data_IF_119888582843
#
_entry.id   IF_119888582843
#
_cell.length_a   1.000
_cell.length_b   1.000
_cell.length_c   1.000
_cell.angle_alpha   90.00
_cell.angle_beta   90.00
_cell.angle_gamma   90.00
#
_symmetry.space_group_name_H-M   'P 1'
#
loop_
_entity.id
_entity.type
_entity.pdbx_description
1 polymer ?
#
# COMPACT_ATOMS: atom_id res chain seq x y z
N UNK A 1 15.88 17.40 -24.22
CA UNK A 1 15.55 17.87 -22.90
C UNK A 1 14.67 16.46 -22.04
N UNK A 2 14.84 15.82 -21.20
CA UNK A 2 13.70 14.65 -20.79
C UNK A 2 12.65 15.12 -20.07
N UNK A 3 11.81 14.41 -20.55
CA UNK A 3 10.32 14.41 -20.07
C UNK A 3 9.73 13.65 -18.67
N UNK A 4 8.60 14.31 -17.94
CA UNK A 4 8.45 13.72 -16.65
C UNK A 4 6.73 13.93 -16.91
N UNK A 5 6.56 12.78 -16.23
CA UNK A 5 4.85 13.15 -15.72
C UNK A 5 4.40 12.76 -14.39
N UNK A 6 4.52 14.06 -13.69
CA UNK A 6 4.20 14.29 -12.27
C UNK A 6 2.81 13.69 -11.93
N UNK A 7 2.75 12.31 -10.65
CA UNK A 7 2.10 12.24 -10.42
C UNK A 7 1.58 12.81 -8.89
N UNK A 8 0.70 13.90 -9.13
CA UNK A 8 -0.08 15.05 -8.14
C UNK A 8 -0.60 14.77 -7.42
N UNK A 9 -1.03 14.51 -5.67
CA UNK A 9 -2.14 14.24 -5.21
C UNK A 9 -2.69 15.60 -4.27
N UNK A 10 -2.11 16.35 -4.48
CA UNK A 10 -2.13 17.66 -4.15
C UNK A 10 -1.76 17.52 -2.31
N UNK A 11 -0.90 16.43 -2.09
CA UNK A 11 0.20 16.46 -0.94
C UNK A 11 1.23 17.56 -0.95
N UNK A 12 2.03 17.41 0.07
CA UNK A 12 3.38 18.01 -0.20
C UNK A 12 4.35 17.21 -0.71
N UNK A 13 4.55 16.16 -0.24
CA UNK A 13 5.36 15.30 -1.41
C UNK A 13 5.20 15.23 -2.65
N UNK A 14 4.20 15.27 -3.44
CA UNK A 14 4.25 15.21 -4.73
C UNK A 14 4.69 16.74 -5.46
N UNK A 15 4.06 17.34 -4.69
CA UNK A 15 4.65 19.13 -4.65
C UNK A 15 5.94 19.41 -4.73
N UNK A 16 6.49 18.75 -3.89
CA UNK A 16 8.23 18.93 -3.74
C UNK A 16 8.88 18.26 -4.90
N UNK A 17 8.46 17.08 -4.67
CA UNK A 17 8.62 16.00 -6.00
C UNK A 17 8.32 16.72 -7.47
N UNK A 18 7.55 17.35 -7.86
CA UNK A 18 7.33 18.58 -9.09
C UNK A 18 8.57 19.47 -9.06
N UNK A 19 8.92 19.87 -7.81
CA UNK A 19 10.17 21.43 -7.69
C UNK A 19 11.57 20.76 -8.17
N UNK A 20 11.81 19.69 -7.36
CA UNK A 20 12.73 19.30 -7.62
C UNK A 20 13.03 18.38 -9.11
N UNK A 21 12.39 18.20 -9.98
CA UNK A 21 12.01 17.25 -11.56
C UNK A 21 12.34 19.04 -12.29
N UNK A 22 11.75 19.89 -12.01
CA UNK A 22 11.71 21.25 -12.44
C UNK A 22 13.22 21.72 -12.67
N UNK A 23 13.71 21.98 -11.27
CA UNK A 23 14.59 22.55 -10.66
C UNK A 23 16.23 21.68 -11.71
N UNK A 24 15.60 20.12 -11.29
CA UNK A 24 17.15 19.59 -12.55
C UNK A 24 16.77 19.59 -14.14
N UNK A 25 16.30 20.32 -14.49
CA UNK A 25 15.74 20.47 -15.72
C UNK A 25 14.83 20.03 -16.88
N UNK A 26 13.84 19.13 -16.24
CA UNK A 26 12.98 18.04 -17.01
C UNK A 26 11.94 18.78 -17.17
N UNK A 27 11.66 18.76 -18.27
CA UNK A 27 9.84 18.95 -19.18
C UNK A 27 8.84 18.10 -18.09
N UNK A 28 8.08 19.03 -17.83
CA UNK A 28 6.98 18.62 -16.56
C UNK A 28 6.09 18.58 -16.85
N UNK A 29 5.08 17.62 -16.57
CA UNK A 29 3.62 17.95 -16.74
C UNK A 29 2.94 17.55 -14.86
N UNK A 30 2.08 18.16 -14.93
CA UNK A 30 1.28 17.35 -13.88
C UNK A 30 0.37 16.94 -14.24
N UNK A 31 0.02 15.56 -13.64
CA UNK A 31 -1.35 14.64 -13.41
C UNK A 31 -1.65 13.97 -12.24
N UNK A 32 -2.75 14.37 -12.33
CA UNK A 32 -3.79 13.82 -11.02
C UNK A 32 -4.52 12.91 -11.49
N UNK A 33 -4.19 11.72 -10.81
CA UNK A 33 -5.40 10.44 -11.29
C UNK A 33 -6.90 10.88 -10.49
N UNK A 34 -7.83 11.11 -11.01
CA UNK A 34 -8.94 10.60 -10.51
C UNK A 34 -9.99 9.53 -10.44
N UNK A 35 -9.28 8.87 -8.66
CA UNK A 35 -9.91 7.60 -8.71
C UNK A 35 -11.61 6.88 -8.22
N UNK A 36 -12.58 8.08 -7.44
CA UNK A 36 -13.31 7.97 -7.39
C UNK A 36 -14.01 9.13 -7.19
N UNK A 37 -15.43 9.07 -7.15
CA UNK A 37 -16.56 9.97 -6.95
C UNK A 37 -16.54 10.00 -5.29
N UNK A 38 -16.81 11.25 -4.62
CA UNK A 38 -17.41 11.35 -3.31
C UNK A 38 -18.14 10.39 -2.80
N UNK A 39 -19.64 10.87 -3.79
CA UNK A 39 -20.69 10.38 -3.56
C UNK A 39 -20.54 8.57 -3.77
N UNK A 40 -19.76 8.36 -4.96
CA UNK A 40 -19.51 6.72 -4.87
C UNK A 40 -19.28 5.98 -4.02
N UNK A 41 -18.71 6.68 -2.80
CA UNK A 41 -17.88 6.15 -1.88
C UNK A 41 -18.53 6.60 -0.35
N UNK A 42 -19.70 7.58 -0.28
CA UNK A 42 -20.97 7.50 0.33
C UNK A 42 -19.92 8.95 1.43
N UNK A 43 -19.33 9.61 1.09
CA UNK A 43 -18.47 10.59 1.70
C UNK A 43 -18.82 11.85 1.29
N UNK A 44 -19.08 13.04 2.59
CA UNK A 44 -19.43 14.63 2.15
C UNK A 44 -18.60 14.78 1.46
N UNK A 45 -18.20 16.15 0.80
CA UNK A 45 -17.32 16.50 -0.11
C UNK A 45 -16.37 17.34 0.75
N UNK A 46 -15.89 17.07 1.72
CA UNK A 46 -15.09 17.67 2.76
C UNK A 46 -13.81 16.72 2.97
N UNK A 47 -13.86 15.58 3.15
CA UNK A 47 -12.63 14.45 3.29
C UNK A 47 -12.03 13.43 2.83
N UNK A 48 -11.91 13.85 1.52
CA UNK A 48 -10.49 12.70 0.59
C UNK A 48 -9.68 13.38 0.26
N UNK A 49 -8.62 12.52 -0.24
CA UNK A 49 -7.21 12.48 -0.61
C UNK A 49 -7.33 13.17 -2.24
N UNK A 50 -8.78 12.79 -2.82
CA UNK A 50 -9.13 13.02 -4.38
C UNK A 50 -9.77 14.00 -4.28
N UNK A 51 -10.58 14.81 -3.42
CA UNK A 51 -11.36 16.19 -2.79
C UNK A 51 -10.98 16.81 -4.32
N UNK A 52 -11.85 17.66 -4.50
CA UNK A 52 -11.91 18.74 -5.39
C UNK A 52 -10.87 19.92 -4.55
N UNK A 53 -10.53 20.08 -3.50
CA UNK A 53 -9.46 20.55 -2.95
C UNK A 53 -7.88 20.16 -3.12
N UNK A 54 -7.71 18.82 -2.90
CA UNK A 54 -6.66 17.84 -3.85
C UNK A 54 -6.47 18.40 -4.87
N UNK A 55 -7.50 18.64 -5.77
CA UNK A 55 -7.17 18.65 -7.01
C UNK A 55 -6.47 20.36 -7.27
N UNK A 56 -7.34 21.03 -6.70
CA UNK A 56 -7.06 22.70 -6.66
C UNK A 56 -5.47 22.76 -5.82
N UNK A 57 -5.46 22.17 -5.39
CA UNK A 57 -3.99 22.69 -4.88
C UNK A 57 -2.82 22.10 -5.44
N UNK A 58 -3.08 20.38 -5.76
CA UNK A 58 -1.86 20.14 -7.22
C UNK A 58 -1.71 21.36 -8.15
N UNK A 59 -3.00 22.16 -8.90
CA UNK A 59 -3.31 22.42 -9.93
C UNK A 59 -2.11 23.97 -9.64
N UNK A 60 -2.76 24.60 -8.17
CA UNK A 60 -2.20 25.83 -7.64
C UNK A 60 -0.65 25.54 -7.65
N UNK A 61 -0.49 24.42 -7.31
CA UNK A 61 1.66 24.29 -7.43
C UNK A 61 1.78 24.23 -8.55
N UNK A 62 1.19 23.20 -9.91
CA UNK A 62 1.32 23.06 -11.23
C UNK A 62 1.78 25.11 -11.61
N UNK A 63 0.85 25.20 -11.68
CA UNK A 63 0.72 26.76 -11.81
C UNK A 63 1.74 27.66 -11.48
N UNK A 64 2.01 27.39 -10.40
CA UNK A 64 3.43 28.02 -9.33
C UNK A 64 4.98 27.86 -9.75
N UNK A 65 4.35 26.67 -10.40
CA UNK A 65 6.03 26.16 -10.76
C UNK A 65 6.39 26.30 -12.87
N UNK A 66 4.93 26.51 -13.69
CA UNK A 66 4.86 27.05 -15.04
C UNK A 66 4.75 26.10 -15.44
N UNK A 67 4.26 24.78 -14.86
CA UNK A 67 3.91 23.11 -15.47
C UNK A 67 2.62 23.32 -16.06
N UNK A 68 1.80 22.73 -17.35
CA UNK A 68 1.03 21.88 -17.86
C UNK A 68 0.19 21.37 -16.56
N UNK A 69 -1.01 21.02 -16.17
CA UNK A 69 -1.58 19.76 -15.17
C UNK A 69 -2.90 19.45 -16.21
N UNK A 70 -3.16 18.45 -15.62
CA UNK A 70 -3.98 17.23 -16.46
C UNK A 70 -4.86 16.59 -15.47
N UNK A 71 -6.16 15.83 -15.43
CA UNK A 71 -6.50 15.13 -14.55
C UNK A 71 -7.26 14.34 -15.43
N UNK A 72 -6.28 12.88 -15.26
CA UNK A 72 -6.62 11.31 -15.70
C UNK A 72 -8.09 11.06 -15.05
N UNK A 73 -9.03 10.10 -15.67
CA UNK A 73 -9.84 9.59 -15.46
C UNK A 73 -9.10 8.29 -15.10
N UNK A 74 -9.39 7.40 -13.68
CA UNK A 74 -9.37 6.26 -13.57
C UNK A 74 -9.92 4.89 -12.86
N UNK A 75 -11.01 5.97 -12.74
CA UNK A 75 -11.92 5.43 -11.63
C UNK A 75 -12.46 3.96 -11.91
N UNK A 76 -13.56 4.00 -13.33
CA UNK A 76 -13.13 2.39 -13.43
C UNK A 76 -12.20 1.19 -13.12
N UNK A 77 -10.81 1.41 -13.49
CA UNK A 77 -9.73 0.75 -13.18
C UNK A 77 -9.30 0.78 -11.77
N UNK A 78 -9.62 1.42 -10.78
CA UNK A 78 -9.63 1.95 -9.38
C UNK A 78 -10.99 0.78 -8.92
N UNK A 79 -11.90 0.72 -9.56
CA UNK A 79 -12.95 -0.22 -8.75
C UNK A 79 -12.45 -1.21 -9.22
N UNK A 80 -12.63 -1.68 -10.32
CA UNK A 80 -12.35 -3.30 -10.46
C UNK A 80 -11.18 -3.67 -9.70
N UNK A 81 -9.62 -2.85 -10.04
CA UNK A 81 -8.49 -3.47 -9.36
C UNK A 81 -8.60 -3.15 -7.98
N UNK A 82 -9.01 -2.31 -7.37
CA UNK A 82 -9.00 -2.06 -5.82
C UNK A 82 -9.68 -2.23 -5.21
N UNK A 83 -10.78 -1.41 -5.22
CA UNK A 83 -12.23 -1.85 -4.49
C UNK A 83 -12.45 -3.16 -4.26
N UNK A 84 -12.78 -3.52 -5.54
CA UNK A 84 -13.70 -4.98 -5.46
C UNK A 84 -12.09 -5.81 -4.83
N UNK A 85 -11.11 -6.03 -5.05
CA UNK A 85 -10.14 -6.65 -4.86
C UNK A 85 -10.00 -6.22 -3.21
N UNK A 86 -10.00 -5.28 -2.60
CA UNK A 86 -10.11 -5.05 -1.16
C UNK A 86 -11.16 -5.62 -0.64
N UNK A 87 -12.40 -5.55 -1.33
CA UNK A 87 -13.77 -6.38 -0.98
C UNK A 87 -13.68 -7.78 -0.73
N UNK A 88 -13.17 -8.55 -2.18
CA UNK A 88 -12.99 -9.66 -2.14
C UNK A 88 -12.07 -10.40 -1.11
N UNK A 89 -11.04 -9.63 -0.85
CA UNK A 89 -9.66 -10.30 0.20
C UNK A 89 -10.70 -10.36 1.12
N UNK A 90 -11.43 -9.35 2.18
CA UNK A 90 -12.54 -9.64 3.48
C UNK A 90 -13.37 -10.44 3.66
N UNK A 91 -13.88 -10.54 2.17
CA UNK A 91 -15.07 -11.72 2.27
C UNK A 91 -14.22 -13.32 1.89
N UNK A 92 -12.88 -13.21 1.87
CA UNK A 92 -12.08 -14.76 1.54
C UNK A 92 -11.41 -14.75 3.09
N UNK A 93 -11.71 -14.02 4.06
CA UNK A 93 -10.73 -13.66 5.58
C UNK A 93 -9.74 -13.44 5.65
N UNK A 94 -9.40 -12.98 4.38
CA UNK A 94 -8.21 -11.81 4.31
C UNK A 94 -8.11 -10.90 5.13
N UNK A 95 -7.09 -10.24 4.74
CA UNK A 95 -6.84 -8.63 5.07
C UNK A 95 -5.62 -7.82 3.62
N UNK A 96 -6.37 -7.00 3.25
CA UNK A 96 -5.89 -6.34 1.63
C UNK A 96 -4.74 -5.66 2.09
N UNK A 97 -3.59 -4.97 1.31
CA UNK A 97 -3.39 -3.59 1.43
C UNK A 97 -3.49 -2.93 -0.06
N UNK A 98 -4.94 -2.32 -0.03
CA UNK A 98 -5.14 -1.48 -1.29
C UNK A 98 -4.25 -0.42 -1.74
N UNK A 99 -3.25 0.05 -0.96
CA UNK A 99 -2.07 0.72 -1.61
C UNK A 99 -0.95 -0.44 -2.73
N UNK A 100 -0.67 -1.21 -1.91
CA UNK A 100 -0.34 -2.00 -3.38
C UNK A 100 -0.89 -2.24 -4.13
N UNK A 101 -1.93 -2.37 -4.47
CA UNK A 101 -2.72 -2.45 -5.74
C UNK A 101 -3.29 -0.89 -6.69
N UNK A 102 -2.86 -0.04 -5.54
CA UNK A 102 -3.37 1.47 -6.48
C UNK A 102 -1.62 1.47 -6.99
N UNK A 103 -0.55 1.50 -6.72
CA UNK A 103 0.61 1.85 -6.91
C UNK A 103 0.42 0.70 -8.36
N UNK A 104 0.48 -0.47 -8.04
CA UNK A 104 0.43 -1.64 -9.39
C UNK A 104 -0.40 -1.47 -10.58
N UNK A 105 -1.40 -0.55 -10.22
CA UNK A 105 -2.24 -0.67 -11.65
C UNK A 105 -2.82 0.71 -11.78
N UNK A 106 -2.60 1.31 -10.85
CA UNK A 106 -2.87 2.59 -11.48
C UNK A 106 -1.48 3.70 -11.72
N UNK A 107 -1.00 3.79 -10.71
CA UNK A 107 0.59 4.75 -10.74
C UNK A 107 1.48 3.83 -11.53
N UNK A 108 1.80 2.85 -11.53
CA UNK A 108 2.72 2.39 -12.70
C UNK A 108 2.41 1.00 -13.70
N UNK A 109 1.05 0.93 -13.59
CA UNK A 109 0.47 0.37 -15.13
C UNK A 109 -0.47 1.47 -15.63
N UNK A 110 -1.43 1.95 -15.13
CA UNK A 110 -2.07 3.43 -16.24
C UNK A 110 -1.19 4.34 -16.51
N UNK A 111 -1.01 4.78 -15.13
CA UNK A 111 -0.16 5.95 -15.55
C UNK A 111 1.20 6.32 -16.87
N UNK A 112 1.39 5.09 -16.64
CA UNK A 112 2.43 4.45 -17.54
C UNK A 112 2.04 4.40 -18.70
N UNK A 113 1.48 3.85 -18.89
CA UNK A 113 0.77 4.23 -20.75
C UNK A 113 0.19 5.38 -20.93
N UNK A 114 -0.02 6.24 -19.97
CA UNK A 114 -0.23 7.77 -20.55
C UNK A 114 0.50 8.14 -20.44
N UNK A 115 1.82 8.11 -20.05
CA UNK A 115 3.69 8.30 -20.17
C UNK A 115 3.76 8.07 -21.64
N UNK A 116 3.56 6.76 -21.59
CA UNK A 116 4.05 6.17 -23.41
C UNK A 116 3.07 6.89 -24.36
N UNK A 117 1.90 7.02 -24.25
CA UNK A 117 1.25 7.61 -25.48
C UNK A 117 1.03 9.10 -25.42
N UNK A 118 1.58 9.73 -24.45
CA UNK A 118 2.27 11.20 -24.42
C UNK A 118 3.70 11.52 -24.77
N UNK A 119 4.44 10.42 -25.10
CA UNK A 119 5.78 10.28 -25.46
C UNK A 119 6.92 11.02 -24.35
N UNK A 120 6.51 10.35 -23.13
CA UNK A 120 7.18 10.91 -21.85
C UNK A 120 7.96 10.17 -21.44
N UNK A 121 9.09 10.05 -20.75
CA UNK A 121 10.27 9.62 -20.51
C UNK A 121 9.76 8.85 -19.14
N UNK A 122 9.71 9.37 -18.12
CA UNK A 122 9.46 8.95 -17.04
C UNK A 122 8.28 8.98 -16.28
N UNK A 123 7.72 8.53 -15.46
CA UNK A 123 6.75 9.16 -14.03
C UNK A 123 7.57 8.93 -13.16
N UNK A 124 7.14 10.64 -12.34
CA UNK A 124 7.78 11.15 -11.22
C UNK A 124 6.51 10.42 -9.82
N UNK A 125 6.74 10.46 -9.02
CA UNK A 125 5.95 10.19 -7.92
C UNK A 125 6.57 11.03 -5.91
N UNK A 126 6.18 11.24 -5.21
CA UNK A 126 6.42 11.60 -3.45
C UNK A 126 6.40 10.61 -3.21
N UNK A 127 6.96 9.00 -3.23
CA UNK A 127 7.28 8.07 -2.39
C UNK A 127 8.69 8.50 -1.91
N UNK A 128 8.94 8.09 -0.83
CA UNK A 128 10.26 7.76 0.03
C UNK A 128 10.59 6.25 -0.25
N UNK A 129 11.43 5.96 -1.45
CA UNK A 129 12.39 5.01 -1.64
C UNK A 129 13.47 5.45 -2.82
N UNK A 130 14.48 4.82 -3.19
CA UNK A 130 14.93 4.98 -4.24
C UNK A 130 15.08 4.37 -4.81
N UNK A 131 15.60 4.36 -6.32
CA UNK A 131 16.09 3.47 -7.56
C UNK A 131 17.70 3.36 -8.19
N UNK A 132 18.47 2.79 -7.94
CA UNK A 132 19.69 2.27 -8.02
C UNK A 132 19.54 1.59 -9.39
N UNK A 133 20.52 1.50 -10.20
CA UNK A 133 21.10 0.90 -11.50
C UNK A 133 22.59 0.23 -11.46
N UNK A 134 22.66 -1.14 -11.08
CA UNK A 134 23.69 -1.67 -10.63
C UNK A 134 23.50 -2.86 -11.29
N UNK A 135 24.67 -3.44 -11.86
CA UNK A 135 24.75 -4.75 -12.64
C UNK A 135 24.10 -5.04 -13.53
N UNK A 136 23.68 -4.07 -14.52
CA UNK A 136 22.37 -4.36 -15.45
C UNK A 136 21.08 -4.67 -15.03
N UNK A 137 20.77 -4.16 -13.90
CA UNK A 137 19.63 -3.88 -13.30
C UNK A 137 19.09 -3.17 -12.68
N UNK A 138 17.93 -2.67 -12.53
CA UNK A 138 17.32 -1.19 -11.60
C UNK A 138 16.99 -1.78 -9.90
N UNK A 139 17.54 -1.45 -9.35
CA UNK A 139 17.27 -1.80 -7.91
C UNK A 139 16.05 -0.88 -6.94
N UNK A 140 15.87 -1.14 -6.09
CA UNK A 140 14.33 -1.05 -5.42
C UNK A 140 15.13 -0.82 -4.17
N UNK A 141 15.10 0.28 -3.53
CA UNK A 141 16.23 1.56 -2.43
C UNK A 141 14.65 1.61 -1.00
N UNK A 142 15.52 1.21 0.27
CA UNK A 142 14.47 1.92 1.05
C UNK A 142 14.81 3.71 0.34
N UNK A 143 13.68 4.01 1.45
CA UNK A 143 14.23 5.47 1.44
C UNK A 143 15.01 5.75 2.73
N UNK A 144 16.18 7.21 2.33
CA UNK A 144 17.29 7.70 3.70
C UNK A 144 15.71 7.77 4.71
N UNK A 145 14.79 8.11 5.02
CA UNK A 145 13.75 8.20 6.25
C UNK A 145 13.13 7.08 6.32
N UNK A 146 14.12 6.07 7.35
CA UNK A 146 13.22 4.99 7.95
C UNK A 146 11.75 5.09 8.40
N UNK A 147 11.48 6.18 9.11
CA UNK A 147 10.61 5.98 9.42
C UNK A 147 9.35 6.48 8.07
N UNK A 148 9.64 6.72 6.94
CA UNK A 148 8.79 7.38 6.10
C UNK A 148 9.03 6.17 4.77
N UNK A 149 10.43 5.48 5.17
CA UNK A 149 10.24 4.38 3.70
C UNK A 149 8.91 3.61 3.68
N UNK A 150 8.83 3.88 2.33
CA UNK A 150 7.70 3.20 0.96
C UNK A 150 8.05 2.15 0.39
N UNK A 151 9.19 1.72 0.91
CA UNK A 151 9.98 0.17 -0.86
C UNK A 151 9.00 -0.84 -0.54
N UNK A 152 8.19 -0.84 0.79
CA UNK A 152 7.06 -2.14 0.86
C UNK A 152 6.30 -1.79 -0.03
N UNK A 153 5.44 -0.92 -0.34
CA UNK A 153 4.01 -0.36 -1.11
C UNK A 153 4.69 -0.52 -2.68
N UNK A 154 5.97 -0.69 -2.82
CA UNK A 154 6.62 -0.88 -4.21
C UNK A 154 7.24 -2.07 -4.71
N UNK A 155 7.07 -3.10 -3.93
CA UNK A 155 7.97 -4.46 -4.39
C UNK A 155 7.66 -5.40 -5.66
N UNK A 156 6.16 -4.33 -6.11
CA UNK A 156 5.62 -5.54 -7.22
C UNK A 156 6.18 -4.75 -8.66
N UNK A 157 7.11 -3.35 -8.60
CA UNK A 157 7.58 -2.76 -9.84
C UNK A 157 8.07 -3.76 -10.24
N UNK A 158 8.09 -3.63 -12.27
CA UNK A 158 8.78 -4.54 -12.42
C UNK A 158 9.84 -3.91 -13.13
N UNK A 159 10.87 -4.47 -14.32
CA UNK A 159 12.35 -3.98 -14.56
C UNK A 159 12.19 -2.67 -15.35
N UNK A 160 10.98 -2.91 -15.87
CA UNK A 160 10.88 -1.24 -16.92
C UNK A 160 9.80 -0.25 -16.17
N UNK A 161 9.33 -0.53 -15.10
CA UNK A 161 8.57 0.36 -14.48
C UNK A 161 9.90 1.15 -13.25
N UNK A 162 10.79 0.55 -13.00
CA UNK A 162 11.47 0.93 -12.50
C UNK A 162 12.51 1.75 -13.28
N UNK A 163 12.93 1.39 -14.39
CA UNK A 163 13.88 1.97 -15.28
C UNK A 163 13.22 3.68 -15.96
N UNK A 164 11.46 3.42 -16.02
CA UNK A 164 11.18 4.71 -16.12
C UNK A 164 10.33 5.35 -14.55
N UNK A 165 10.69 5.25 -13.66
CA UNK A 165 10.58 6.19 -12.93
C UNK A 165 11.31 6.73 -11.86
N UNK A 166 10.92 8.07 -11.15
CA UNK A 166 12.11 8.67 -10.63
C UNK A 166 11.11 8.99 -9.28
N UNK A 167 11.93 8.62 -7.78
CA UNK A 167 11.12 8.77 -6.89
C UNK A 167 12.32 10.12 -5.79
N UNK A 168 12.49 11.49 -6.47
CA UNK A 168 13.05 12.60 -6.14
C UNK A 168 13.68 12.85 -4.67
N UNK A 169 12.15 12.08 -3.60
CA UNK A 169 12.37 12.34 -2.30
C UNK A 169 13.07 11.08 -1.34
N UNK A 170 13.22 10.11 -2.00
CA UNK A 170 14.15 8.79 -1.13
C UNK A 170 15.28 9.43 -0.66
N UNK A 171 15.83 10.29 -1.39
CA UNK A 171 17.01 11.29 -0.38
C UNK A 171 17.08 12.46 0.93
N UNK A 172 15.99 12.26 0.74
CA UNK A 172 15.17 12.80 2.02
C UNK A 172 14.65 12.75 3.21
N UNK A 173 14.66 13.40 4.75
CA UNK A 173 13.51 13.52 5.42
C UNK A 173 12.40 14.14 5.40
N UNK A 174 11.27 13.75 5.98
CA UNK A 174 9.84 14.52 5.44
C UNK A 174 10.28 15.77 6.10
N UNK A 175 10.96 16.25 7.36
CA UNK A 175 10.95 17.34 7.61
C UNK A 175 12.22 18.63 6.61
N UNK A 176 12.76 17.70 6.18
CA UNK A 176 13.47 18.63 4.73
C UNK A 176 12.40 18.54 3.51
N UNK A 177 11.69 18.09 3.82
CA UNK A 177 10.31 17.66 2.59
C UNK A 177 9.82 18.81 2.38
N UNK A 178 8.91 19.06 3.76
CA UNK A 178 7.81 19.88 4.98
C UNK A 178 8.93 21.71 4.26
N UNK A 179 10.17 21.57 4.67
CA UNK A 179 10.59 23.24 4.75
C UNK A 179 10.91 23.41 3.64
N UNK A 180 11.72 23.05 2.84
CA UNK A 180 11.61 22.67 0.78
C UNK A 180 10.11 23.45 0.54
N UNK A 181 8.93 22.83 1.00
CA UNK A 181 7.43 23.28 0.76
C UNK A 181 7.40 25.09 0.95
N UNK A 182 7.29 24.85 2.34
CA UNK A 182 7.45 26.20 3.26
C UNK A 182 8.38 27.14 2.28
N UNK A 183 9.65 27.09 2.22
CA UNK A 183 10.62 28.04 1.73
C UNK A 183 9.89 28.49 0.05
N UNK A 184 9.31 27.69 -0.38
CA UNK A 184 8.97 27.82 -2.00
C UNK A 184 7.76 28.30 -1.61
N UNK A 185 7.00 28.08 -1.23
CA UNK A 185 5.92 29.25 -0.73
C UNK A 185 4.23 27.72 -1.43
N UNK A 186 4.64 27.10 -0.85
CA UNK A 186 3.72 26.24 -1.17
C UNK A 186 2.31 25.78 -0.51
N UNK A 187 0.47 26.20 -1.22
CA UNK A 187 -0.23 26.58 -0.12
C UNK A 187 -0.52 25.08 0.33
N UNK A 188 0.24 24.28 0.41
CA UNK A 188 0.03 22.64 0.63
C UNK A 188 1.41 22.43 1.92
N UNK A 189 2.04 23.16 2.24
CA UNK A 189 3.10 22.92 2.90
C UNK A 189 2.99 22.28 4.35
N UNK A 190 2.08 23.04 4.56
CA UNK A 190 1.35 22.34 6.62
C UNK A 190 0.18 21.68 6.44
N UNK A 191 -0.37 21.00 5.21
CA UNK A 191 -1.04 19.56 5.04
C UNK A 191 -0.18 18.56 5.81
N UNK A 192 -1.33 17.97 6.40
CA UNK A 192 -1.44 16.53 7.25
C UNK A 192 -1.15 15.59 5.83
N UNK A 193 -0.49 14.27 6.31
CA UNK A 193 -0.07 13.16 5.97
C UNK A 193 -0.85 12.68 5.47
N UNK A 194 -2.00 12.29 4.93
CA UNK A 194 -2.81 10.94 4.47
C UNK A 194 -2.38 9.61 5.17
N UNK A 195 -2.81 9.33 6.22
CA UNK A 195 -2.63 7.82 7.45
C UNK A 195 -3.49 6.64 6.99
N UNK A 196 -4.68 6.81 6.13
CA UNK A 196 -5.51 5.43 6.37
C UNK A 196 -5.92 5.20 4.58
N UNK A 197 -6.54 4.30 4.61
CA UNK A 197 -7.19 4.24 3.21
C UNK A 197 -7.96 5.36 2.54
N UNK A 198 -7.46 5.71 1.80
CA UNK A 198 -8.04 6.92 0.66
C UNK A 198 -9.44 7.19 0.83
N UNK A 199 -9.74 5.85 0.31
CA UNK A 199 -11.38 5.78 0.70
C UNK A 199 -12.38 5.13 1.47
N UNK A 200 -11.72 4.99 2.79
CA UNK A 200 -11.99 4.73 3.84
C UNK A 200 -11.85 5.81 4.87
N UNK A 201 -12.45 6.73 4.44
CA UNK A 201 -11.43 8.27 5.70
C UNK A 201 -12.14 8.01 7.07
N UNK A 202 -13.10 7.39 7.53
CA UNK A 202 -13.76 7.42 9.04
C UNK A 202 -12.99 5.95 9.26
N UNK A 203 -11.99 5.09 8.74
CA UNK A 203 -11.41 3.76 9.33
C UNK A 203 -12.43 2.87 9.38
N UNK A 204 -13.60 3.17 9.53
CA UNK A 204 -14.71 2.17 9.29
C UNK A 204 -14.71 1.22 7.88
N UNK A 205 -13.38 -0.06 7.88
CA UNK A 205 -13.87 -0.40 6.45
C UNK A 205 -15.07 -1.75 6.80
N UNK A 206 -15.48 -1.80 7.29
CA UNK A 206 -16.40 -2.63 7.46
C UNK A 206 -17.55 -2.26 6.91
N UNK A 207 -18.27 -0.85 7.25
CA UNK A 207 -19.51 0.14 6.70
C UNK A 207 -19.08 0.22 5.57
N UNK A 208 -18.16 0.50 4.90
CA UNK A 208 -17.70 0.56 4.16
C UNK A 208 -18.00 0.21 2.85
N UNK A 209 -17.35 -1.38 3.19
CA UNK A 209 -17.42 -2.51 2.40
C UNK A 209 -19.26 -3.07 2.06
N UNK A 210 -20.28 -2.82 3.53
CA UNK A 210 -21.77 -3.24 3.27
C UNK A 210 -22.24 -2.26 2.41
N UNK A 211 -22.10 -0.53 2.90
CA UNK A 211 -22.36 0.08 1.78
C UNK A 211 -22.51 0.19 0.30
N UNK A 212 -20.75 -0.35 -0.15
CA UNK A 212 -20.23 -0.32 -1.41
C UNK A 212 -21.09 -1.83 -1.98
N UNK A 213 -21.11 -2.78 -1.14
CA UNK A 213 -21.72 -4.10 -1.99
C UNK A 213 -23.49 -4.49 -1.91
N UNK A 214 -23.88 -3.26 -0.80
CA UNK A 214 -25.35 -3.52 -0.92
C UNK A 214 -25.84 -4.29 -0.62
N UNK A 215 -24.69 -5.24 0.85
CA UNK A 215 -25.30 -6.28 1.45
C UNK A 215 -24.60 -6.24 3.13
N UNK A 216 -25.32 -6.84 4.24
CA UNK A 216 -25.09 -6.92 5.39
C UNK A 216 -24.65 -8.63 5.99
N UNK A 217 -23.44 -8.53 6.35
CA UNK A 217 -22.65 -9.50 6.80
C UNK A 217 -23.74 -9.83 7.97
N UNK A 218 -23.80 -11.38 8.16
CA UNK A 218 -24.72 -11.87 8.94
C UNK A 218 -24.09 -11.81 10.21
N UNK A 219 -24.37 -12.24 11.58
CA UNK A 219 -23.93 -12.25 13.11
C UNK A 219 -23.61 -13.80 13.04
N UNK A 220 -22.49 -14.01 13.69
CA UNK A 220 -22.13 -15.61 14.09
C UNK A 220 -21.52 -15.86 15.23
N UNK A 221 -20.62 -16.90 15.50
CA UNK A 221 -20.08 -17.15 16.43
C UNK A 221 -18.69 -16.87 16.67
N UNK A 222 -17.94 -16.04 17.64
CA UNK A 222 -16.44 -16.32 18.52
C UNK A 222 -17.01 -17.83 19.20
N UNK A 223 -15.55 -18.46 18.34
CA UNK A 223 -15.27 -19.36 19.05
C UNK A 223 -14.10 -19.66 19.86
N UNK A 224 -13.81 -20.79 20.40
CA UNK A 224 -12.35 -21.53 20.28
C UNK A 224 -11.56 -21.79 19.97
N UNK A 225 -10.45 -22.75 19.72
CA UNK A 225 -9.79 -23.61 19.26
C UNK A 225 -10.60 -24.60 19.19
N UNK A 226 -11.22 -25.48 19.87
CA UNK A 226 -11.99 -26.53 20.19
C UNK A 226 -13.46 -26.43 19.45
N UNK A 227 -13.77 -25.43 19.25
CA UNK A 227 -15.21 -25.00 18.79
C UNK A 227 -16.36 -24.57 19.75
N UNK A 228 -16.00 -24.43 20.93
CA UNK A 228 -16.81 -23.95 21.93
C UNK A 228 -17.21 -22.70 21.64
N UNK A 229 -18.52 -22.46 21.90
CA UNK A 229 -19.52 -20.85 21.44
C UNK A 229 -18.75 -19.95 23.13
N UNK A 230 -17.88 -18.83 22.78
CA UNK A 230 -18.03 -17.95 23.34
C UNK A 230 -18.90 -16.90 23.45
N UNK A 231 -18.95 -16.53 22.34
CA UNK A 231 -20.43 -15.10 22.12
C UNK A 231 -20.59 -15.18 20.85
N UNK A 232 -21.58 -13.81 20.65
CA UNK A 232 -21.86 -13.63 19.04
C UNK A 232 -20.97 -12.42 18.34
N UNK A 233 -20.60 -12.37 17.32
CA UNK A 233 -19.79 -11.13 16.73
C UNK A 233 -20.86 -10.85 15.39
N UNK A 234 -21.19 -9.61 14.81
CA UNK A 234 -21.59 -8.49 14.08
C UNK A 234 -21.28 -8.47 12.75
N UNK A 235 -21.23 -9.56 12.45
CA UNK A 235 -19.85 -10.44 10.82
C UNK A 235 -19.25 -10.05 10.80
N UNK A 236 -18.10 -11.58 9.88
CA UNK A 236 -17.23 -11.96 10.02
C UNK A 236 -15.94 -11.22 9.54
N UNK A 237 -16.32 -10.00 8.13
CA UNK A 237 -15.73 -8.72 7.48
C UNK A 237 -14.85 -7.69 8.53
N UNK A 238 -15.55 -7.96 10.08
CA UNK A 238 -15.29 -6.61 10.59
C UNK A 238 -13.99 -7.15 11.81
N UNK A 239 -13.34 -8.41 11.40
CA UNK A 239 -12.65 -8.74 12.06
C UNK A 239 -11.34 -9.43 11.56
N UNK A 240 -10.03 -8.91 12.36
CA UNK A 240 -8.87 -9.02 11.23
C UNK A 240 -7.70 -10.31 12.19
N UNK A 241 -7.05 -10.91 11.99
CA UNK A 241 -6.25 -11.78 12.53
C UNK A 241 -5.06 -11.07 13.25
N UNK A 242 -5.38 -11.25 14.75
CA UNK A 242 -4.05 -10.27 15.49
C UNK A 242 -5.22 -9.60 16.16
N UNK A 243 -6.45 -8.78 15.70
CA UNK A 243 -7.30 -8.21 16.19
C UNK A 243 -7.47 -8.62 17.77
N UNK A 244 -7.61 -7.47 18.80
CA UNK A 244 -7.74 -7.65 20.41
C UNK A 244 -9.22 -6.88 21.06
N UNK A 245 -8.93 -5.73 20.18
CA UNK A 245 -9.91 -4.64 20.62
C UNK A 245 -10.91 -4.60 20.04
N UNK A 246 -12.44 -4.12 20.46
CA UNK A 246 -13.63 -4.32 20.00
C UNK A 246 -14.37 -6.14 19.46
N UNK A 247 -13.82 -6.64 20.49
CA UNK A 247 -14.70 -8.09 20.44
C UNK A 247 -15.94 -8.25 21.00
N UNK A 248 -15.78 -7.16 21.67
CA UNK A 248 -17.39 -6.90 22.93
C UNK A 248 -17.43 -8.20 23.53
N UNK A 249 -16.41 -8.89 24.11
CA UNK A 249 -16.09 -10.20 24.84
C UNK A 249 -15.73 -10.05 26.29
N UNK A 250 -16.19 -10.67 27.36
CA UNK A 250 -15.77 -10.74 28.57
C UNK A 250 -15.20 -12.12 29.10
N UNK A 251 -13.52 -12.16 29.12
CA UNK A 251 -13.59 -13.79 29.21
C UNK A 251 -12.67 -13.84 30.17
N UNK A 252 -12.33 -12.74 30.72
CA UNK A 252 -11.66 -12.35 32.45
C UNK A 252 -10.13 -12.57 31.70
N UNK A 253 -9.81 -12.82 30.32
CA UNK A 253 -7.73 -13.27 29.84
C UNK A 253 -8.49 -12.46 28.66
N UNK A 254 -7.34 -11.63 28.36
CA UNK A 254 -7.01 -11.00 26.93
C UNK A 254 -7.21 -12.54 25.41
N UNK A 255 -7.42 -12.09 25.14
CA UNK A 255 -8.25 -12.88 23.56
C UNK A 255 -7.74 -12.27 22.01
N UNK A 256 -7.39 -12.90 21.25
CA UNK A 256 -7.02 -12.21 19.93
C UNK A 256 -7.69 -12.98 18.57
N UNK A 257 -8.26 -12.80 17.73
CA UNK A 257 -8.69 -13.36 16.80
C UNK A 257 -6.83 -14.17 16.16
N UNK A 258 -7.43 -15.21 16.11
CA UNK A 258 -6.48 -16.26 15.35
C UNK A 258 -6.90 -16.87 13.79
N UNK A 259 -8.12 -16.77 13.75
CA UNK A 259 -8.52 -17.77 12.53
C UNK A 259 -9.86 -17.34 12.22
N UNK A 260 -10.60 -17.23 10.76
CA UNK A 260 -12.26 -17.28 10.47
C UNK A 260 -12.87 -18.79 9.62
N UNK A 261 -13.75 -19.53 10.16
CA UNK A 261 -14.39 -20.46 9.53
C UNK A 261 -15.31 -19.61 8.63
N UNK A 262 -15.10 -19.42 7.55
CA UNK A 262 -15.84 -18.63 6.36
C UNK A 262 -17.18 -18.94 6.25
N UNK A 263 -17.18 -20.62 5.87
CA UNK A 263 -18.01 -21.68 5.74
C UNK A 263 -18.92 -21.92 7.05
N UNK A 264 -18.82 -21.89 8.30
CA UNK A 264 -19.73 -22.12 9.34
C UNK A 264 -19.81 -20.07 9.89
N UNK A 265 -19.31 -19.21 9.31
CA UNK A 265 -19.38 -17.72 9.56
C UNK A 265 -19.13 -17.93 11.33
N UNK A 266 -17.63 -18.27 11.41
CA UNK A 266 -17.26 -18.12 12.66
C UNK A 266 -15.94 -17.28 12.97
N UNK A 267 -15.82 -16.50 13.85
CA UNK A 267 -14.34 -16.19 14.30
C UNK A 267 -13.80 -16.77 15.29
N UNK A 268 -12.46 -17.54 15.01
CA UNK A 268 -11.56 -18.10 16.26
C UNK A 268 -10.79 -17.29 17.05
N UNK A 269 -10.90 -17.67 18.51
CA UNK A 269 -10.26 -16.98 19.59
C UNK A 269 -9.52 -17.52 20.03
N UNK A 270 -8.36 -17.17 19.89
CA UNK A 270 -7.60 -17.70 21.12
C UNK A 270 -5.83 -16.93 21.73
N UNK A 271 -4.75 -17.49 22.39
CA UNK A 271 -4.15 -16.87 23.11
C UNK A 271 -3.29 -16.13 21.98
N UNK A 272 -2.42 -14.89 22.48
CA UNK A 272 -1.20 -14.43 21.89
C UNK A 272 -0.47 -15.51 21.30
N UNK A 273 0.01 -16.58 21.64
CA UNK A 273 0.88 -17.30 21.13
C UNK A 273 0.29 -18.38 19.93
N UNK A 274 -0.92 -18.43 20.02
CA UNK A 274 -1.41 -18.69 19.11
C UNK A 274 -1.57 -18.09 17.81
N UNK A 275 -1.04 -16.95 17.45
CA UNK A 275 -0.76 -15.90 16.70
C UNK A 275 0.69 -16.57 15.61
N UNK A 276 1.28 -16.70 16.58
CA UNK A 276 2.65 -17.07 16.38
C UNK A 276 2.84 -18.17 14.67
N UNK A 277 3.66 -17.52 13.67
CA UNK A 277 4.09 -18.42 12.85
C UNK A 277 5.60 -18.53 12.38
N UNK A 278 5.95 -19.93 12.19
CA UNK A 278 7.49 -20.15 12.03
C UNK A 278 7.49 -20.09 9.99
N UNK A 279 6.74 -20.23 9.34
CA UNK A 279 6.52 -20.11 7.84
C UNK A 279 5.34 -19.46 7.20
N UNK A 280 5.43 -18.76 5.99
CA UNK A 280 4.42 -18.64 4.85
C UNK A 280 4.92 -18.64 3.70
N UNK A 281 3.38 -19.25 2.75
CA UNK A 281 3.86 -19.09 1.49
C UNK A 281 3.14 -17.55 0.89
N UNK A 282 4.01 -17.38 -0.38
CA UNK A 282 3.54 -16.23 -0.91
C UNK A 282 3.38 -16.66 -2.49
N UNK A 283 2.12 -16.18 -2.97
CA UNK A 283 1.68 -16.19 -4.45
C UNK A 283 1.97 -15.05 -4.93
N UNK A 284 1.81 -14.67 -6.58
CA UNK A 284 1.92 -13.47 -7.14
C UNK A 284 3.33 -12.92 -6.92
N UNK A 285 4.21 -13.40 -6.63
CA UNK A 285 5.75 -12.85 -5.89
C UNK A 285 6.47 -12.54 -6.74
N UNK A 286 6.83 -10.80 -7.25
CA UNK A 286 7.82 -10.20 -8.12
C UNK A 286 8.92 -10.42 -7.58
N UNK A 287 9.87 -10.54 -8.32
CA UNK A 287 11.87 -10.58 -7.84
C UNK A 287 11.83 -9.58 -8.92
N UNK A 288 12.54 -8.56 -7.77
CA UNK A 288 13.17 -7.13 -8.61
C UNK A 288 14.53 -7.45 -8.85
N UNK A 289 15.48 -8.26 -8.32
CA UNK A 289 16.52 -9.24 -8.48
C UNK A 289 16.25 -9.98 -9.39
N UNK A 290 17.46 -10.88 -9.53
CA UNK A 290 17.50 -12.01 -10.47
C UNK A 290 16.87 -12.81 -9.31
N UNK A 291 15.39 -14.07 -10.16
CA UNK A 291 14.89 -15.00 -9.34
C UNK A 291 16.38 -16.25 -9.00
N UNK A 292 16.27 -15.78 -7.56
CA UNK A 292 17.47 -17.24 -6.86
C UNK A 292 17.19 -18.30 -7.31
N UNK A 293 17.92 -19.38 -7.65
CA UNK A 293 18.04 -20.68 -7.78
C UNK A 293 18.05 -21.76 -6.78
N UNK A 294 17.80 -20.87 -5.50
CA UNK A 294 17.82 -21.79 -4.22
C UNK A 294 17.39 -21.12 -2.66
N UNK A 295 17.87 -21.69 -1.65
CA UNK A 295 17.19 -21.11 -0.77
C UNK A 295 17.97 -19.34 -0.24
N UNK A 296 17.86 -18.45 -0.10
CA UNK A 296 18.67 -17.00 0.57
C UNK A 296 18.06 -17.11 1.59
N UNK A 297 19.02 -16.04 2.80
CA UNK A 297 18.98 -15.50 3.24
C UNK A 297 18.85 -14.17 3.61
N UNK A 298 17.24 -13.79 4.00
CA UNK A 298 17.41 -12.18 3.88
C UNK A 298 16.73 -12.08 5.21
N UNK A 299 16.20 -10.76 5.46
CA UNK A 299 15.03 -10.01 5.80
C UNK A 299 13.77 -9.65 5.12
N UNK A 300 12.61 -10.20 6.35
CA UNK A 300 11.20 -9.96 5.93
C UNK A 300 10.26 -8.69 6.37
N UNK A 301 9.44 -8.51 6.21
CA UNK A 301 8.29 -7.44 6.57
C UNK A 301 7.07 -8.29 6.20
N UNK A 302 6.06 -8.57 6.73
CA UNK A 302 4.84 -9.24 6.87
C UNK A 302 3.73 -8.33 6.90
N UNK A 303 3.93 -6.92 7.26
CA UNK A 303 3.38 -5.58 7.04
C UNK A 303 4.19 -4.73 7.27
N UNK A 304 3.39 -3.70 6.60
CA UNK A 304 4.03 -2.38 6.05
C UNK A 304 4.75 -1.13 7.56
N UNK A 305 4.39 -1.39 8.91
CA UNK A 305 4.91 -0.90 9.88
C UNK A 305 5.34 -1.54 10.89
N UNK A 306 5.65 -3.15 10.57
CA UNK A 306 6.66 -4.01 11.05
C UNK A 306 8.17 -3.91 10.87
N UNK A 307 8.27 -4.09 11.88
CA UNK A 307 10.18 -4.51 11.87
C UNK A 307 10.51 -5.50 10.86
N UNK A 308 11.62 -5.31 10.15
CA UNK A 308 12.19 -7.00 9.59
C UNK A 308 13.18 -7.61 10.30
N UNK A 309 12.32 -9.20 9.99
CA UNK A 309 12.62 -9.93 11.00
C UNK A 309 13.36 -10.91 9.67
N UNK A 310 14.82 -11.65 10.39
CA UNK A 310 15.52 -12.44 9.44
C UNK A 310 14.93 -14.04 8.85
N UNK A 311 15.13 -14.33 7.83
CA UNK A 311 14.20 -15.29 7.35
C UNK A 311 15.48 -16.16 5.85
N UNK A 312 14.88 -17.05 5.87
CA UNK A 312 15.14 -18.15 4.62
C UNK A 312 14.35 -17.97 3.28
N UNK A 313 14.18 -17.77 2.07
CA UNK A 313 13.25 -17.55 1.66
C UNK A 313 13.25 -18.85 0.33
N UNK A 314 12.95 -19.62 -0.39
CA UNK A 314 12.98 -20.34 -1.49
C UNK A 314 11.93 -20.24 -2.46
N UNK A 315 12.31 -20.59 -3.70
CA UNK A 315 11.20 -21.02 -4.56
C UNK A 315 10.82 -22.18 -4.06
N UNK A 316 9.00 -22.49 -4.40
CA UNK A 316 8.16 -23.24 -4.26
C UNK A 316 7.46 -23.46 -5.08
N UNK A 317 7.52 -23.80 -6.75
CA UNK A 317 7.15 -23.88 -8.05
C UNK A 317 6.99 -22.60 -8.42
N UNK A 318 5.47 -22.14 -8.42
CA UNK A 318 5.37 -20.29 -8.53
C UNK A 318 5.47 -19.43 -7.47
N UNK A 319 5.13 -20.19 -5.82
CA UNK A 319 5.32 -20.15 -4.82
C UNK A 319 6.77 -19.51 -4.19
N UNK A 320 6.26 -18.90 -3.45
CA UNK A 320 7.54 -18.32 -2.40
C UNK A 320 7.10 -18.67 -0.99
N UNK A 321 8.26 -19.49 -0.44
CA UNK A 321 8.21 -20.25 0.92
C UNK A 321 9.09 -19.66 1.86
N UNK A 322 8.34 -18.36 2.79
CA UNK A 322 9.89 -17.78 3.92
C UNK A 322 9.19 -18.50 5.16
N UNK A 323 10.58 -19.09 5.22
CA UNK A 323 10.76 -19.37 6.90
C UNK A 323 11.61 -18.92 7.63
N UNK A 324 10.67 -18.29 9.34
CA UNK A 324 11.33 -17.25 9.87
C UNK A 324 12.44 -17.59 10.43
N UNK A 325 13.42 -17.17 11.39
CA UNK A 325 14.45 -18.03 12.11
C UNK A 325 13.64 -17.56 13.79
N UNK A 326 12.99 -16.84 13.55
CA UNK A 326 12.36 -16.71 15.29
C UNK A 326 10.60 -16.56 15.02
N UNK A 327 9.33 -17.18 15.70
CA UNK A 327 8.17 -17.20 14.96
C UNK A 327 7.96 -15.65 15.14
N UNK A 328 7.10 -15.27 13.52
CA UNK A 328 6.53 -14.14 13.59
C UNK A 328 4.97 -13.97 13.82
N UNK A 329 4.70 -12.66 14.69
CA UNK A 329 3.40 -12.48 14.90
C UNK A 329 2.24 -12.05 13.60
N UNK A 330 0.76 -12.77 14.15
CA UNK A 330 -0.37 -12.81 12.97
C UNK A 330 -0.08 -12.39 11.41
N UNK A 331 0.61 -13.37 11.25
CA UNK A 331 0.96 -13.71 9.25
C UNK A 331 -0.67 -13.64 8.96
N UNK A 332 -0.70 -13.32 8.18
CA UNK A 332 -2.40 -12.69 8.05
C UNK A 332 -2.50 -12.42 6.24
N UNK A 333 -3.41 -13.32 5.74
CA UNK A 333 -3.38 -13.75 3.91
C UNK A 333 -3.74 -12.50 3.94
N UNK A 334 -3.78 -12.35 2.37
CA UNK A 334 -3.95 -10.94 1.86
C UNK A 334 -3.07 -9.47 2.06
N UNK A 335 -2.60 -10.05 2.73
CA UNK A 335 -0.90 -8.60 3.25
C UNK A 335 0.32 -9.62 2.47
N UNK A 336 1.09 -8.10 2.44
CA UNK A 336 2.20 -8.94 1.34
C UNK A 336 3.02 -9.26 2.26
N UNK A 337 4.21 -10.21 1.90
CA UNK A 337 5.39 -10.18 2.46
C UNK A 337 6.45 -10.02 1.47
N UNK A 338 7.48 -8.79 1.99
CA UNK A 338 8.47 -8.20 1.04
C UNK A 338 9.62 -8.65 1.50
N UNK A 339 10.94 -8.77 0.58
CA UNK A 339 11.90 -9.63 1.44
C UNK A 339 12.82 -8.30 0.92
N UNK A 340 14.47 -8.29 2.03
CA UNK A 340 15.20 -7.28 1.69
C UNK A 340 16.59 -7.75 2.27
N UNK A 341 17.64 -7.32 1.44
CA UNK A 341 19.34 -7.83 1.97
C UNK A 341 19.30 -6.26 2.32
N UNK A 342 19.87 -5.64 3.47
CA UNK A 342 19.96 -4.11 3.71
C UNK A 342 18.97 -3.64 3.51
N UNK A 343 19.96 -2.22 2.30
CA UNK A 343 18.40 -1.43 1.63
C UNK A 343 17.88 -1.75 0.73
N UNK A 344 17.96 -2.86 0.01
CA UNK A 344 17.59 -3.41 -1.15
C UNK A 344 16.31 -3.90 -1.03
N UNK A 345 15.30 -3.97 -1.90
CA UNK A 345 14.33 -4.72 -1.70
C UNK A 345 14.45 -6.15 -2.46
N UNK A 346 14.72 -7.20 -2.40
CA UNK A 346 14.52 -8.36 -3.39
C UNK A 346 13.72 -8.83 -4.35
N UNK A 347 12.10 -8.58 -3.61
CA UNK A 347 10.85 -8.96 -4.21
C UNK A 347 9.86 -9.14 -2.84
N UNK A 348 8.63 -9.40 -3.41
CA UNK A 348 7.70 -9.74 -2.94
C UNK A 348 6.20 -10.31 -3.34
N UNK A 349 5.39 -10.89 -2.47
CA UNK A 349 3.93 -11.44 -2.77
C UNK A 349 3.29 -11.60 -2.18
N UNK A 350 1.72 -11.41 -2.27
CA UNK A 350 0.47 -11.42 -1.53
C UNK A 350 0.69 -13.19 -0.59
N UNK A 351 0.56 -12.66 0.55
CA UNK A 351 0.60 -14.33 1.82
C UNK A 351 -0.52 -14.94 1.51
N UNK A 352 -0.77 -16.22 1.32
CA UNK A 352 -1.52 -16.82 1.26
C UNK A 352 -2.54 -17.93 2.69
#
# INVERSE_FOLDING_TARGET
>A
MKKAIIAMSGGVDSSVAALFMKQNGYECIGATMKLYDNEDIGISREKTCCSLDDIEDARAVARKLCMPYYVFNFKDEFEKKVIDNFIKTYEQGGTPNPCIECNRHLKFEKLMLRMQELKYDYVVTGHYADIEYKDGRYLLKKGKDITKDQSYVLYSLTQYQLAHTIFPLGKFSKDEIRKVAEENGFINARKRDSQDICFVPDGDYSKFIENYAGKKYPDGDFVDKNGNVLGKHSGIIRYTIGQRKGLNIALGHPVYVIDKDLKNNRVVLGSNDDLNSSELLAGDFNWIIEKPNGKIKCMAKTRYNMREVPCTACCDGDKVRVCFDSPVRAVTKGQAVVLYDGEYVLGGGTIE
#
